data_IF_051925080107
#
_entry.id   IF_051925080107
#
_cell.length_a   1.000
_cell.length_b   1.000
_cell.length_c   1.000
_cell.angle_alpha   90.00
_cell.angle_beta   90.00
_cell.angle_gamma   90.00
#
_symmetry.space_group_name_H-M   'P 1'
#
loop_
_entity.id
_entity.type
_entity.pdbx_description
1 polymer ?
#
# COMPACT_ATOMS: atom_id res chain seq x y z
N UNK A 1 -8.71 10.58 -13.04
CA UNK A 1 -7.07 11.08 -13.08
C UNK A 1 -6.37 10.33 -12.34
N UNK A 2 -5.21 9.58 -12.61
CA UNK A 2 -4.49 8.84 -11.56
C UNK A 2 -3.44 9.99 -10.86
N UNK A 3 -3.14 9.80 -9.62
CA UNK A 3 -2.29 11.14 -9.53
C UNK A 3 -0.80 9.99 -8.26
N UNK A 4 0.15 9.67 -8.97
CA UNK A 4 1.10 9.67 -7.94
C UNK A 4 1.43 10.46 -6.89
N UNK A 5 1.17 10.11 -5.47
CA UNK A 5 1.47 11.14 -4.61
C UNK A 5 2.94 11.22 -3.73
N UNK A 6 3.07 9.62 -4.28
CA UNK A 6 4.28 9.14 -3.13
C UNK A 6 5.13 8.31 -3.96
N UNK A 7 6.36 8.45 -4.04
CA UNK A 7 7.04 7.05 -4.64
C UNK A 7 8.03 6.99 -3.55
N UNK A 8 8.48 5.76 -2.70
CA UNK A 8 9.89 5.82 -2.05
C UNK A 8 9.74 4.37 -1.05
N UNK A 9 10.73 4.53 -0.36
CA UNK A 9 10.85 2.85 0.78
C UNK A 9 9.84 1.68 0.28
N UNK A 10 10.14 1.39 -1.55
CA UNK A 10 9.48 0.09 -2.24
C UNK A 10 8.23 0.54 -2.31
N UNK A 11 7.04 1.46 -1.89
CA UNK A 11 6.09 1.50 -2.41
C UNK A 11 5.55 2.58 -3.27
N UNK A 12 4.26 2.38 -3.58
CA UNK A 12 4.19 3.67 -4.62
C UNK A 12 2.40 3.91 -3.84
N UNK A 13 2.31 5.04 -3.70
CA UNK A 13 0.98 5.99 -3.59
C UNK A 13 0.23 6.66 -4.42
N UNK A 14 -0.67 5.76 -4.52
CA UNK A 14 -1.54 6.99 -5.95
C UNK A 14 -2.87 7.15 -5.46
N UNK A 15 -3.11 8.34 -6.01
CA UNK A 15 -4.74 8.70 -5.81
C UNK A 15 -5.30 8.16 -7.20
N UNK A 16 -6.33 7.78 -7.17
CA UNK A 16 -7.92 7.77 -8.26
C UNK A 16 -8.91 8.01 -7.14
N UNK A 17 -9.83 8.98 -8.20
CA UNK A 17 -10.83 9.55 -8.22
C UNK A 17 -11.37 9.78 -6.46
N UNK A 18 -10.01 10.77 -6.07
CA UNK A 18 -10.49 10.81 -4.60
C UNK A 18 -10.30 9.68 -3.56
N UNK A 19 -10.13 8.56 -4.31
CA UNK A 19 -9.51 7.37 -3.12
C UNK A 19 -7.53 7.12 -3.01
N UNK A 20 -7.29 6.65 -2.24
CA UNK A 20 -5.93 6.49 -2.19
C UNK A 20 -5.61 5.28 -2.21
N UNK A 21 -4.71 4.44 -2.64
CA UNK A 21 -4.33 3.20 -3.41
C UNK A 21 -2.28 3.28 -3.23
N UNK A 22 -1.85 1.72 -2.34
CA UNK A 22 -0.63 2.09 -2.16
C UNK A 22 -0.13 0.90 -3.09
N UNK A 23 0.58 0.94 -3.81
CA UNK A 23 1.32 -0.58 -4.64
C UNK A 23 2.62 -0.73 -3.79
N UNK A 24 3.18 -2.18 -4.01
CA UNK A 24 3.97 -2.52 -3.42
C UNK A 24 4.64 -3.65 -4.39
N UNK A 25 5.71 -4.52 -4.56
CA UNK A 25 6.35 -5.49 -5.30
C UNK A 25 6.20 -6.32 -4.13
N UNK A 26 5.72 -7.67 -3.87
CA UNK A 26 5.65 -8.54 -3.37
C UNK A 26 6.90 -8.99 -2.75
N UNK A 27 8.02 -8.84 -4.02
CA UNK A 27 9.23 -9.10 -3.42
C UNK A 27 9.77 -10.82 -4.28
N UNK A 28 8.15 -10.89 -4.54
CA UNK A 28 8.26 -13.09 -5.36
C UNK A 28 9.22 -12.58 -6.62
N UNK A 29 9.64 -14.38 -6.44
CA UNK A 29 10.08 -14.82 -7.96
C UNK A 29 9.09 -14.51 -9.33
N UNK A 30 7.79 -14.15 -9.00
CA UNK A 30 7.23 -13.60 -9.95
C UNK A 30 6.77 -11.92 -9.60
N UNK A 31 7.39 -10.65 -10.27
CA UNK A 31 6.64 -9.35 -9.56
C UNK A 31 5.40 -9.31 -10.23
N UNK A 32 4.59 -9.33 -8.87
CA UNK A 32 3.09 -9.05 -8.54
C UNK A 32 3.09 -7.33 -7.58
N UNK A 33 2.43 -6.36 -8.31
CA UNK A 33 2.33 -6.06 -8.20
C UNK A 33 1.21 -5.48 -7.58
N UNK A 34 1.15 -5.56 -6.29
CA UNK A 34 0.12 -5.69 -5.16
C UNK A 34 -0.18 -4.49 -5.15
N UNK A 35 -2.02 -3.76 -5.41
CA UNK A 35 -2.48 -2.48 -5.28
C UNK A 35 -3.78 -3.13 -3.86
N UNK A 36 -3.64 -2.09 -2.68
CA UNK A 36 -4.32 -2.87 -1.65
C UNK A 36 -5.14 -1.04 -1.13
N UNK A 37 -6.29 -0.96 -1.20
CA UNK A 37 -6.82 0.42 -1.30
C UNK A 37 -6.30 0.98 0.18
N UNK A 38 -5.95 2.31 0.35
CA UNK A 38 -5.75 2.37 1.93
C UNK A 38 -6.66 3.92 2.13
N UNK A 39 -6.74 4.37 3.39
CA UNK A 39 -7.47 5.78 3.59
C UNK A 39 -6.76 6.91 3.29
N UNK A 40 -6.67 8.14 3.51
CA UNK A 40 -5.48 9.45 3.46
C UNK A 40 -5.02 9.60 4.10
N UNK A 41 -5.14 9.15 5.44
CA UNK A 41 -4.63 8.97 6.69
C UNK A 41 -3.31 8.38 6.59
N UNK A 42 -3.46 7.00 6.35
CA UNK A 42 -2.82 5.91 5.90
C UNK A 42 -1.81 6.31 5.16
N UNK A 43 -2.19 7.13 3.85
CA UNK A 43 -1.21 7.51 2.71
C UNK A 43 -0.55 8.40 3.41
N UNK A 44 -0.63 9.49 4.00
CA UNK A 44 -0.04 10.31 5.03
C UNK A 44 1.02 9.84 6.29
N UNK A 45 0.25 8.88 6.41
CA UNK A 45 1.63 8.22 7.55
C UNK A 45 2.57 7.27 6.85
N UNK A 46 1.97 6.75 5.88
CA UNK A 46 2.99 5.95 4.71
C UNK A 46 4.13 7.09 3.95
N UNK A 47 3.65 8.14 3.92
CA UNK A 47 4.83 9.57 3.43
C UNK A 47 5.82 9.68 4.79
N UNK A 48 5.16 9.45 6.03
CA UNK A 48 5.84 10.56 6.84
C UNK A 48 7.66 9.32 6.70
N UNK A 49 7.92 8.26 7.40
CA UNK A 49 8.27 6.98 7.61
C UNK A 49 8.30 5.80 6.69
N UNK A 50 9.47 5.21 6.56
CA UNK A 50 9.35 3.20 6.19
C UNK A 50 8.97 2.72 6.98
N UNK A 51 8.83 2.98 8.37
CA UNK A 51 8.28 2.34 9.30
C UNK A 51 6.53 2.10 9.31
N UNK A 52 6.45 3.74 8.89
CA UNK A 52 4.56 4.20 8.88
C UNK A 52 4.31 3.25 8.04
N UNK A 53 4.99 3.33 6.76
CA UNK A 53 4.95 2.54 5.55
C UNK A 53 4.43 0.99 5.88
N UNK A 54 5.53 0.64 6.12
CA UNK A 54 5.16 -0.68 6.57
C UNK A 54 3.98 -1.26 7.74
N UNK A 55 3.85 -0.52 8.59
CA UNK A 55 2.49 -0.18 9.02
C UNK A 55 1.39 -0.45 8.15
N UNK A 56 1.00 0.35 7.37
CA UNK A 56 0.28 0.84 6.08
C UNK A 56 -0.16 -0.26 5.65
N UNK A 57 0.33 -1.01 5.11
CA UNK A 57 0.66 -1.59 4.16
C UNK A 57 0.44 -3.34 5.22
N UNK A 58 1.00 -3.69 6.37
CA UNK A 58 0.52 -4.90 7.13
C UNK A 58 -1.24 -4.51 7.37
N UNK A 59 -1.77 -3.53 7.94
CA UNK A 59 -2.59 -2.98 8.20
C UNK A 59 -3.84 -3.33 6.77
N UNK A 60 -3.54 -2.48 5.92
CA UNK A 60 -4.13 -2.63 4.51
C UNK A 60 -3.92 -4.35 4.43
N UNK A 61 -3.48 -5.02 4.33
CA UNK A 61 -3.68 -6.37 3.68
C UNK A 61 -3.89 -7.16 4.87
N UNK A 62 -4.18 -7.00 6.39
CA UNK A 62 -4.88 -7.84 7.01
C UNK A 62 -6.54 -7.50 6.81
N UNK A 63 -7.00 -5.92 6.06
CA UNK A 63 -8.07 -5.54 5.88
C UNK A 63 -8.66 -5.63 4.82
N UNK A 64 -8.45 -6.44 3.68
CA UNK A 64 -8.02 -7.02 2.48
C UNK A 64 -7.99 -8.28 2.58
N UNK A 65 -7.91 -9.26 3.56
CA UNK A 65 -7.97 -10.31 4.40
C UNK A 65 -6.44 -11.49 3.37
N UNK A 66 -5.81 -10.81 2.55
CA UNK A 66 -4.78 -11.66 1.97
C UNK A 66 -3.77 -11.91 2.92
N UNK A 67 -4.04 -11.55 3.73
CA UNK A 67 -2.99 -12.25 5.56
C UNK A 67 -4.02 -13.09 6.19
N UNK A 68 -4.80 -14.01 5.76
CA UNK A 68 -5.75 -14.84 6.57
C UNK A 68 -4.36 -15.99 6.55
N UNK A 69 -3.89 -16.95 7.77
CA UNK A 69 -3.26 -18.16 7.63
C UNK A 69 -5.17 -19.29 7.13
N UNK A 70 -5.13 -19.77 6.32
CA UNK A 70 -6.11 -20.84 6.08
C UNK A 70 -6.05 -21.85 7.02
N UNK A 71 -6.46 -21.76 8.23
CA UNK A 71 -6.34 -22.70 9.32
C UNK A 71 -7.17 -24.23 8.57
#
# INVERSE_FOLDING_TARGET
MIKVIFSGYGIDIVEKNGEFFIKYDDGGLVSKEIESKITKEEAFKAQNSPEDASEVIISSQMRDGVNIPRV
#
